data_IF_175167481434
#
_entry.id   IF_175167481434
#
_cell.length_a   1.000
_cell.length_b   1.000
_cell.length_c   1.000
_cell.angle_alpha   90.00
_cell.angle_beta   90.00
_cell.angle_gamma   90.00
#
_symmetry.space_group_name_H-M   'P 1'
#
loop_
_entity.id
_entity.type
_entity.pdbx_description
1 polymer ?
#
# COMPACT_ATOMS: atom_id res chain seq x y z
N UNK A 1 -32.01 -33.90 29.38
CA UNK A 1 -32.01 -35.23 30.07
C UNK A 1 -31.59 -35.41 31.38
N UNK A 2 -31.57 -35.24 31.93
CA UNK A 2 -30.96 -35.40 33.64
C UNK A 2 -30.77 -36.80 33.91
N UNK A 3 -29.72 -37.53 33.95
CA UNK A 3 -29.04 -38.55 33.84
C UNK A 3 -28.91 -38.86 35.91
N UNK A 4 -29.71 -39.10 36.37
CA UNK A 4 -28.78 -39.58 37.81
C UNK A 4 -27.87 -40.51 37.55
N UNK A 5 -26.68 -40.30 37.89
CA UNK A 5 -25.32 -40.77 37.91
C UNK A 5 -25.01 -41.07 39.08
N UNK A 6 -25.27 -42.61 39.74
CA UNK A 6 -24.93 -43.12 40.96
C UNK A 6 -23.29 -42.26 41.88
N UNK A 7 -24.23 -41.46 43.12
CA UNK A 7 -22.75 -40.71 43.28
C UNK A 7 -21.70 -41.44 44.28
N UNK A 8 -21.37 -42.64 43.88
CA UNK A 8 -20.22 -43.76 45.25
C UNK A 8 -19.26 -43.15 44.33
N UNK A 9 -18.42 -43.04 43.40
CA UNK A 9 -17.24 -42.90 43.05
C UNK A 9 -16.87 -41.36 42.34
N UNK A 10 -17.89 -40.42 42.58
CA UNK A 10 -17.20 -39.16 42.22
C UNK A 10 -15.85 -38.65 43.15
N UNK A 11 -14.72 -38.13 42.42
CA UNK A 11 -13.41 -37.95 42.87
C UNK A 11 -14.01 -35.88 43.09
N UNK A 12 -14.15 -36.09 44.28
CA UNK A 12 -13.94 -34.21 45.06
C UNK A 12 -12.81 -33.25 44.44
N UNK A 13 -13.42 -32.49 43.19
CA UNK A 13 -12.24 -31.47 43.10
C UNK A 13 -11.85 -30.08 43.76
N UNK A 14 -13.21 -29.45 44.49
CA UNK A 14 -13.36 -28.33 44.84
C UNK A 14 -14.76 -28.08 45.78
N UNK A 15 -14.73 -26.64 46.42
CA UNK A 15 -15.59 -26.45 47.38
C UNK A 15 -16.12 -25.24 46.63
N UNK A 16 -17.04 -24.97 46.62
CA UNK A 16 -17.46 -23.38 46.25
C UNK A 16 -18.88 -23.02 46.98
N UNK A 17 -18.53 -21.11 47.48
CA UNK A 17 -19.49 -20.80 48.28
C UNK A 17 -20.25 -20.29 47.06
N UNK A 18 -21.59 -19.95 47.42
CA UNK A 18 -23.05 -18.80 46.38
C UNK A 18 -22.93 -17.50 46.98
N UNK A 19 -23.26 -16.70 46.77
CA UNK A 19 -23.13 -15.37 47.32
C UNK A 19 -24.22 -14.33 46.13
N UNK A 20 -25.15 -13.62 46.71
CA UNK A 20 -26.31 -13.11 46.36
C UNK A 20 -25.65 -11.22 46.10
N UNK A 21 -24.39 -11.18 47.06
CA UNK A 21 -24.30 -9.76 46.55
C UNK A 21 -22.45 -9.89 46.39
N UNK A 22 -21.84 -8.76 45.63
CA UNK A 22 -20.57 -8.91 45.31
C UNK A 22 -19.74 -7.92 46.64
N UNK A 23 -20.81 -7.18 47.58
CA UNK A 23 -19.46 -7.15 48.75
C UNK A 23 -18.78 -8.00 49.53
N UNK A 24 -19.69 -9.09 49.71
CA UNK A 24 -19.76 -10.17 50.43
C UNK A 24 -18.84 -11.11 49.83
N UNK A 25 -18.95 -11.37 48.24
CA UNK A 25 -17.73 -12.37 47.86
C UNK A 25 -16.47 -11.77 48.41
N UNK A 26 -15.99 -10.02 48.00
CA UNK A 26 -14.89 -9.65 47.85
C UNK A 26 -14.49 -10.13 49.55
N UNK A 27 -15.51 -9.42 51.05
CA UNK A 27 -14.71 -9.94 52.20
C UNK A 27 -14.28 -11.69 52.03
N UNK A 28 -15.06 -12.66 51.75
CA UNK A 28 -14.99 -13.90 51.40
C UNK A 28 -13.16 -14.31 50.71
N UNK A 29 -13.38 -13.76 49.98
CA UNK A 29 -11.98 -13.88 48.85
C UNK A 29 -10.85 -13.06 49.91
N UNK A 30 -10.74 -11.94 50.79
CA UNK A 30 -9.49 -11.78 51.57
C UNK A 30 -9.70 -12.85 52.63
N UNK A 31 -10.93 -13.39 53.16
CA UNK A 31 -10.93 -14.22 54.17
C UNK A 31 -9.83 -15.64 53.74
N UNK A 32 -10.22 -15.90 52.29
CA UNK A 32 -9.35 -17.22 51.77
C UNK A 32 -8.13 -17.00 51.45
N UNK A 33 -7.65 -15.35 50.98
CA UNK A 33 -6.18 -14.92 50.84
C UNK A 33 -5.61 -15.11 52.53
N UNK A 34 -6.45 -14.64 53.51
CA UNK A 34 -5.70 -14.27 54.37
C UNK A 34 -5.71 -15.61 55.34
N UNK A 35 -6.36 -16.81 55.33
CA UNK A 35 -6.10 -18.61 55.55
C UNK A 35 -5.15 -18.73 54.94
N UNK A 36 -4.48 -18.38 53.88
CA UNK A 36 -3.36 -19.05 52.96
C UNK A 36 -3.34 -19.90 51.98
N UNK A 37 -4.90 -19.83 51.57
CA UNK A 37 -5.66 -20.95 50.21
C UNK A 37 -4.43 -19.94 49.07
N UNK A 38 -4.38 -20.81 47.98
CA UNK A 38 -3.53 -20.08 46.61
C UNK A 38 -4.42 -20.32 45.48
N UNK A 39 -4.91 -22.07 45.26
CA UNK A 39 -5.68 -22.32 44.33
C UNK A 39 -7.32 -22.35 44.30
N UNK A 40 -7.47 -20.68 44.20
CA UNK A 40 -8.94 -20.22 44.55
C UNK A 40 -9.25 -19.25 43.56
N UNK A 41 -10.67 -19.24 42.67
CA UNK A 41 -11.15 -18.70 41.87
C UNK A 41 -12.14 -18.27 42.30
N UNK A 42 -12.81 -16.76 41.78
CA UNK A 42 -14.24 -16.22 41.78
C UNK A 42 -14.63 -16.09 40.72
N UNK A 43 -15.85 -16.60 40.18
CA UNK A 43 -17.29 -16.42 38.87
C UNK A 43 -17.89 -15.48 39.17
N UNK A 44 -17.97 -14.34 38.51
CA UNK A 44 -18.89 -13.11 38.44
C UNK A 44 -19.28 -12.92 37.23
N UNK A 45 -20.58 -12.78 37.28
CA UNK A 45 -21.35 -11.93 35.87
C UNK A 45 -20.38 -10.74 34.81
N UNK A 46 -20.26 -9.87 35.91
CA UNK A 46 -19.16 -9.19 35.30
C UNK A 46 -17.69 -8.47 36.08
N UNK A 47 -16.74 -7.85 35.38
CA UNK A 47 -15.86 -7.32 36.13
C UNK A 47 -15.70 -6.31 37.67
N UNK A 48 -15.47 -6.97 38.58
CA UNK A 48 -15.07 -6.68 40.11
C UNK A 48 -14.13 -5.90 40.14
N UNK A 49 -14.30 -4.90 40.71
CA UNK A 49 -13.08 -3.93 40.85
C UNK A 49 -12.53 -4.16 42.53
N UNK A 50 -11.31 -4.58 42.77
CA UNK A 50 -10.67 -4.72 43.78
C UNK A 50 -10.63 -6.50 43.89
N UNK A 51 -10.88 -7.21 43.24
CA UNK A 51 -11.41 -8.73 42.83
C UNK A 51 -9.60 -9.26 43.21
N UNK A 52 -9.26 -9.04 42.26
CA UNK A 52 -7.52 -9.23 42.13
C UNK A 52 -6.64 -8.54 43.51
N UNK A 53 -7.02 -7.98 44.44
CA UNK A 53 -6.82 -7.80 45.61
C UNK A 53 -6.76 -8.02 46.17
N UNK A 54 -8.15 -8.59 46.16
CA UNK A 54 -8.83 -9.24 47.56
C UNK A 54 -8.33 -10.75 47.49
N UNK A 55 -8.32 -11.57 46.24
CA UNK A 55 -8.00 -12.72 45.80
C UNK A 55 -6.10 -12.88 45.97
N UNK A 56 -5.20 -11.83 45.75
CA UNK A 56 -3.90 -11.96 45.85
C UNK A 56 -3.78 -12.06 44.66
N UNK A 57 -4.13 -11.95 43.36
CA UNK A 57 -4.11 -12.09 42.18
C UNK A 57 -2.60 -11.25 41.60
N UNK A 58 -1.57 -12.20 40.49
CA UNK A 58 -0.48 -11.23 40.67
C UNK A 58 -0.98 -10.78 39.01
N UNK A 59 -0.18 -9.60 38.75
CA UNK A 59 -0.39 -8.99 37.45
C UNK A 59 -0.05 -9.78 36.03
N UNK A 60 -0.43 -9.86 35.62
CA UNK A 60 -0.69 -10.70 33.95
C UNK A 60 0.78 -10.55 33.46
N UNK A 61 1.05 -11.49 32.64
CA UNK A 61 2.60 -11.02 31.58
C UNK A 61 2.05 -11.10 30.28
N UNK A 62 0.50 -10.62 30.01
CA UNK A 62 0.04 -10.54 29.07
C UNK A 62 0.34 -9.01 28.21
N UNK A 63 0.52 -8.55 28.43
CA UNK A 63 1.41 -7.00 28.22
C UNK A 63 2.82 -7.07 27.94
N UNK A 64 3.51 -8.13 28.56
CA UNK A 64 4.83 -8.24 27.77
C UNK A 64 5.35 -9.24 26.60
N UNK A 65 4.05 -10.18 26.67
CA UNK A 65 4.05 -10.96 25.26
C UNK A 65 4.11 -9.85 23.95
N UNK A 66 2.55 -9.36 24.38
CA UNK A 66 2.05 -7.89 23.38
C UNK A 66 3.47 -7.38 22.55
N UNK A 67 3.76 -6.56 24.03
CA UNK A 67 5.47 -5.49 23.47
C UNK A 67 6.18 -6.31 22.49
N UNK A 68 6.64 -7.53 22.97
CA UNK A 68 7.47 -8.33 22.32
C UNK A 68 7.16 -8.54 20.94
N UNK A 69 6.12 -9.03 20.76
CA UNK A 69 5.69 -9.36 19.60
C UNK A 69 5.37 -8.15 18.55
N UNK A 70 4.69 -6.91 19.67
CA UNK A 70 4.39 -5.39 18.61
C UNK A 70 5.61 -5.29 18.16
N UNK A 71 7.06 -5.08 18.90
CA UNK A 71 8.39 -4.79 18.45
C UNK A 71 8.83 -5.70 17.41
N UNK A 72 8.85 -6.66 17.69
CA UNK A 72 8.94 -7.41 16.30
C UNK A 72 8.05 -7.66 14.81
N UNK A 73 7.01 -6.96 14.86
CA UNK A 73 6.27 -6.86 13.95
C UNK A 73 6.34 -5.45 13.04
N UNK A 74 7.41 -4.37 14.01
CA UNK A 74 7.47 -3.67 13.72
C UNK A 74 9.11 -3.74 13.17
N UNK A 75 9.54 -4.16 13.47
CA UNK A 75 11.49 -4.79 13.28
C UNK A 75 11.08 -5.53 11.75
N UNK A 76 9.98 -6.23 11.51
CA UNK A 76 9.87 -7.14 10.67
C UNK A 76 9.20 -6.47 9.24
N UNK A 77 8.00 -5.28 9.77
CA UNK A 77 7.77 -4.52 8.30
C UNK A 77 8.90 -3.69 7.96
N UNK A 78 9.88 -3.02 9.13
CA UNK A 78 10.98 -2.44 8.31
C UNK A 78 12.32 -3.32 7.91
N UNK A 79 12.25 -4.13 8.30
CA UNK A 79 13.15 -4.83 7.41
C UNK A 79 12.92 -5.10 5.95
N UNK A 80 11.05 -5.92 6.33
CA UNK A 80 10.70 -5.98 4.97
C UNK A 80 11.15 -4.90 3.88
N UNK A 81 10.57 -3.97 4.12
CA UNK A 81 10.65 -2.56 3.39
C UNK A 81 12.02 -1.91 2.71
N UNK A 82 12.73 -2.04 3.73
CA UNK A 82 14.26 -1.88 3.57
C UNK A 82 14.86 -3.07 2.64
N UNK A 83 14.78 -4.45 2.64
CA UNK A 83 14.73 -5.21 1.71
C UNK A 83 14.52 -5.16 0.16
N UNK A 84 13.12 -5.33 0.34
CA UNK A 84 12.44 -4.87 -1.06
C UNK A 84 12.94 -3.73 -1.98
N UNK A 85 13.11 -2.18 -1.22
CA UNK A 85 13.19 -0.74 -1.67
C UNK A 85 14.42 -0.57 -1.64
N UNK A 86 15.50 -0.89 -0.81
CA UNK A 86 16.93 -0.71 -1.07
C UNK A 86 17.57 -1.46 -1.22
N UNK A 87 17.30 -3.08 -1.19
CA UNK A 87 18.40 -3.94 -1.49
C UNK A 87 18.12 -4.89 -2.42
N UNK A 88 17.10 -5.66 -2.94
CA UNK A 88 16.41 -6.39 -3.94
C UNK A 88 16.10 -5.45 -4.87
N UNK A 89 15.34 -5.07 -4.97
CA UNK A 89 15.04 -3.88 -6.38
C UNK A 89 14.84 -2.60 -6.05
N UNK A 90 16.22 -1.65 -5.63
CA UNK A 90 16.12 -0.64 -5.64
C UNK A 90 15.71 0.60 -6.74
N UNK A 91 14.44 0.96 -6.40
CA UNK A 91 13.73 1.67 -7.66
C UNK A 91 13.74 3.07 -7.25
N UNK A 92 14.40 4.09 -8.07
CA UNK A 92 14.07 5.88 -7.83
C UNK A 92 12.79 5.87 -8.11
N UNK A 93 12.01 5.94 -7.76
CA UNK A 93 10.31 6.58 -7.81
C UNK A 93 10.49 8.10 -7.58
N UNK A 94 10.51 8.98 -8.23
CA UNK A 94 10.08 10.76 -7.70
C UNK A 94 11.25 11.24 -7.20
N UNK A 95 12.50 10.38 -7.76
CA UNK A 95 13.65 11.06 -7.20
C UNK A 95 13.85 10.78 -5.68
N UNK A 96 13.31 9.64 -4.99
CA UNK A 96 13.23 9.95 -3.41
C UNK A 96 14.34 9.00 -3.01
N UNK A 97 14.95 8.95 -2.14
CA UNK A 97 16.09 8.04 -1.34
C UNK A 97 15.08 6.59 -1.71
N UNK A 98 15.72 5.68 -1.99
CA UNK A 98 15.70 4.21 -1.89
C UNK A 98 14.86 3.67 -1.08
N UNK A 99 15.39 4.40 0.20
CA UNK A 99 14.71 3.77 1.49
C UNK A 99 14.35 5.20 2.55
N UNK A 100 12.88 5.20 2.56
CA UNK A 100 12.56 6.89 3.32
C UNK A 100 11.65 6.34 4.36
N UNK A 101 12.38 6.47 5.71
CA UNK A 101 11.76 6.19 7.02
C UNK A 101 10.20 6.78 6.78
N UNK A 102 10.25 8.21 7.21
CA UNK A 102 8.89 8.27 6.80
C UNK A 102 7.53 8.31 5.63
N UNK A 103 8.02 7.34 4.66
CA UNK A 103 7.04 7.01 3.74
C UNK A 103 7.21 4.93 4.06
N UNK A 104 7.64 4.53 5.40
CA UNK A 104 7.67 3.20 5.58
C UNK A 104 7.10 3.17 7.03
N UNK A 105 6.43 3.90 7.58
CA UNK A 105 5.87 4.34 8.93
C UNK A 105 4.68 3.95 9.30
N UNK A 106 3.73 4.27 7.97
CA UNK A 106 2.71 3.43 8.04
C UNK A 106 2.52 2.50 7.96
N UNK A 107 3.10 1.37 7.23
CA UNK A 107 3.21 0.53 7.17
C UNK A 107 3.70 -0.46 8.66
N UNK A 108 5.02 -0.07 8.71
CA UNK A 108 5.67 -0.24 10.13
C UNK A 108 4.53 -0.48 11.08
N UNK A 109 3.82 0.78 11.31
CA UNK A 109 2.74 0.94 12.20
C UNK A 109 1.06 -0.12 12.30
N UNK A 110 0.81 -0.46 11.33
CA UNK A 110 0.17 -1.29 11.00
C UNK A 110 0.41 -2.71 11.18
N UNK A 111 1.86 -3.36 10.85
CA UNK A 111 2.60 -4.01 11.29
C UNK A 111 2.51 -4.92 12.90
N UNK A 112 2.77 -3.24 13.41
CA UNK A 112 3.05 -3.67 15.18
C UNK A 112 1.21 -4.06 15.42
N UNK A 113 1.03 -3.16 15.17
CA UNK A 113 -0.77 -3.25 15.66
C UNK A 113 -0.93 -4.54 15.53
N UNK A 114 -1.10 -5.15 14.26
CA UNK A 114 -1.57 -6.65 13.59
C UNK A 114 -0.85 -7.64 14.63
N UNK A 115 0.59 -7.59 14.76
CA UNK A 115 1.09 -8.44 15.70
C UNK A 115 0.63 -8.09 17.25
N UNK A 116 0.24 -6.84 17.81
CA UNK A 116 0.03 -6.75 19.00
C UNK A 116 -1.29 -7.42 19.40
N UNK A 117 -2.35 -7.06 18.13
CA UNK A 117 -3.83 -7.38 18.15
C UNK A 117 -3.61 -8.76 18.60
N UNK A 118 -3.09 -9.76 18.02
CA UNK A 118 -2.74 -10.82 17.49
C UNK A 118 -2.23 -11.72 19.00
N UNK A 119 -1.39 -10.92 19.04
CA UNK A 119 -0.60 -11.36 20.31
C UNK A 119 -1.64 -11.25 21.97
N UNK A 120 -2.39 -10.19 21.69
CA UNK A 120 -3.40 -9.79 22.82
C UNK A 120 -4.27 -11.15 22.34
N UNK A 121 -5.10 -11.03 21.58
CA UNK A 121 -6.01 -12.48 21.57
C UNK A 121 -5.73 -14.04 21.70
N UNK A 122 -4.69 -14.52 20.85
CA UNK A 122 -4.07 -15.61 21.35
C UNK A 122 -3.27 -15.91 22.46
N UNK A 123 -3.01 -14.53 23.35
CA UNK A 123 -1.71 -14.66 24.54
C UNK A 123 -3.37 -14.94 25.61
N UNK A 124 -4.74 -14.10 25.23
CA UNK A 124 -5.63 -14.18 26.68
C UNK A 124 -6.07 -15.41 26.52
N UNK A 125 -5.94 -16.68 25.27
CA UNK A 125 -6.80 -17.19 25.24
C UNK A 125 -6.01 -18.25 25.71
N UNK A 126 -4.76 -18.27 25.50
CA UNK A 126 -3.92 -19.26 25.69
C UNK A 126 -3.60 -19.20 27.51
N UNK A 127 -3.32 -18.05 28.10
CA UNK A 127 -2.94 -17.88 29.80
C UNK A 127 -4.25 -18.31 30.26
N UNK A 128 -5.37 -18.68 30.04
CA UNK A 128 -6.48 -18.54 30.18
C UNK A 128 -7.16 -20.15 30.01
N UNK A 129 -6.69 -20.95 29.04
CA UNK A 129 -6.43 -22.08 28.61
C UNK A 129 -7.15 -22.41 27.75
N UNK A 130 -7.58 -21.20 27.18
CA UNK A 130 -9.27 -21.80 26.26
C UNK A 130 -8.09 -22.06 24.90
N UNK A 131 -9.17 -22.88 24.17
CA UNK A 131 -10.45 -23.21 24.36
C UNK A 131 -10.21 -24.62 25.29
N UNK A 132 -11.25 -24.68 26.30
CA UNK A 132 -11.55 -25.67 27.26
C UNK A 132 -12.60 -26.43 27.17
N UNK A 133 -12.92 -27.32 26.44
CA UNK A 133 -14.08 -27.56 25.65
C UNK A 133 -15.23 -28.30 26.82
N UNK A 134 -14.41 -28.78 28.47
CA UNK A 134 -15.41 -29.00 29.45
C UNK A 134 -14.62 -28.69 31.06
N UNK A 135 -15.54 -27.91 32.07
CA UNK A 135 -15.28 -27.40 33.01
C UNK A 135 -16.22 -28.27 33.86
N UNK A 136 -15.83 -29.02 35.37
CA UNK A 136 -16.75 -29.47 36.29
C UNK A 136 -17.58 -28.69 36.83
N UNK A 137 -17.37 -27.19 36.77
CA UNK A 137 -18.20 -26.17 37.50
C UNK A 137 -19.36 -26.14 36.36
N UNK A 138 -19.59 -26.20 35.56
CA UNK A 138 -20.60 -26.44 34.73
C UNK A 138 -21.66 -27.48 35.03
N UNK A 139 -21.49 -28.41 35.71
CA UNK A 139 -22.12 -29.52 36.36
C UNK A 139 -22.80 -29.11 37.75
N UNK A 140 -22.51 -28.23 38.34
CA UNK A 140 -23.03 -27.97 39.43
C UNK A 140 -24.59 -26.96 38.97
N UNK A 141 -25.94 -27.30 38.96
CA UNK A 141 -27.05 -27.13 39.07
C UNK A 141 -27.14 -24.93 39.13
N UNK A 142 -26.59 -24.95 40.12
CA UNK A 142 -26.43 -23.20 40.87
C UNK A 142 -25.55 -22.08 39.91
N UNK A 143 -24.40 -23.06 39.46
CA UNK A 143 -23.36 -22.52 38.81
C UNK A 143 -23.56 -21.93 37.21
N UNK A 144 -24.74 -22.35 36.91
CA UNK A 144 -25.61 -21.79 35.57
C UNK A 144 -25.77 -20.61 35.94
N UNK A 145 -26.08 -19.84 37.12
CA UNK A 145 -26.44 -18.12 37.19
C UNK A 145 -25.19 -17.89 37.73
N UNK A 146 -24.09 -18.42 37.67
CA UNK A 146 -22.56 -17.44 37.67
C UNK A 146 -22.28 -16.29 36.65
N UNK A 147 -23.55 -16.35 35.21
CA UNK A 147 -23.26 -15.55 34.36
C UNK A 147 -24.56 -14.68 34.32
N UNK A 148 -25.24 -14.23 35.24
CA UNK A 148 -26.80 -13.91 35.35
C UNK A 148 -26.72 -12.89 36.77
N UNK A 149 -26.98 -13.22 38.05
CA UNK A 149 -26.94 -12.73 39.18
C UNK A 149 -26.23 -13.43 40.27
N UNK A 150 -25.56 -14.46 40.44
CA UNK A 150 -24.61 -15.42 41.60
C UNK A 150 -23.55 -14.88 41.45
N UNK A 151 -22.86 -14.52 42.42
CA UNK A 151 -21.41 -14.80 42.55
C UNK A 151 -21.29 -16.14 42.97
N UNK A 152 -19.44 -16.56 42.61
CA UNK A 152 -19.16 -17.59 43.46
C UNK A 152 -17.86 -17.54 43.52
N UNK A 153 -17.04 -17.98 45.01
CA UNK A 153 -15.81 -18.17 45.29
C UNK A 153 -15.87 -19.95 45.79
N UNK A 154 -14.19 -20.30 44.97
CA UNK A 154 -14.04 -21.58 44.89
C UNK A 154 -12.68 -21.85 45.75
N UNK A 155 -11.81 -22.92 46.20
CA UNK A 155 -10.93 -23.39 46.98
C UNK A 155 -10.96 -24.99 46.09
N UNK A 156 -9.81 -25.25 45.20
CA UNK A 156 -9.67 -26.86 44.41
C UNK A 156 -9.05 -27.32 45.41
N UNK A 157 -9.48 -28.49 46.15
CA UNK A 157 -8.91 -29.69 47.15
C UNK A 157 -7.17 -29.94 46.99
N UNK A 158 -6.82 -29.71 45.81
CA UNK A 158 -5.14 -29.70 45.44
C UNK A 158 -4.16 -28.56 46.41
N UNK A 159 -5.12 -27.52 46.80
CA UNK A 159 -4.13 -26.35 47.57
C UNK A 159 -3.66 -27.06 48.67
N UNK A 160 -2.65 -26.56 48.80
CA UNK A 160 -1.75 -26.91 49.89
C UNK A 160 -2.69 -26.68 51.34
N UNK A 161 -3.31 -25.69 51.34
CA UNK A 161 -3.88 -25.62 52.84
C UNK A 161 -4.98 -26.10 53.13
N UNK A 162 -5.42 -26.64 51.86
CA UNK A 162 -7.11 -27.42 51.91
C UNK A 162 -7.16 -28.58 53.01
N UNK A 163 -8.12 -28.27 54.01
CA UNK A 163 -8.72 -29.96 54.88
C UNK A 163 -9.65 -29.93 54.88
N UNK A 164 -10.75 -30.73 54.66
CA UNK A 164 -12.15 -30.68 53.94
C UNK A 164 -12.86 -30.31 55.44
N UNK A 165 -12.59 -30.86 56.85
CA UNK A 165 -13.53 -29.80 57.34
C UNK A 165 -13.12 -28.44 57.85
N UNK A 166 -12.04 -28.11 57.92
CA UNK A 166 -11.94 -27.09 58.51
C UNK A 166 -11.92 -25.73 56.90
N UNK A 167 -11.87 -25.99 56.34
CA UNK A 167 -12.15 -25.54 54.53
C UNK A 167 -13.91 -25.36 54.67
N UNK A 168 -14.35 -26.29 55.16
CA UNK A 168 -16.09 -26.47 55.23
C UNK A 168 -16.44 -25.74 56.20
N UNK A 169 -15.51 -25.34 57.38
CA UNK A 169 -15.83 -24.56 58.25
C UNK A 169 -15.86 -23.15 58.38
N UNK A 170 -14.58 -22.75 57.03
CA UNK A 170 -14.27 -21.65 56.73
C UNK A 170 -15.66 -20.66 55.69
N UNK A 171 -15.35 -22.19 55.01
CA UNK A 171 -16.95 -21.32 53.66
C UNK A 171 -18.10 -21.35 54.78
N UNK A 172 -18.60 -21.74 55.29
CA UNK A 172 -19.96 -21.91 56.45
C UNK A 172 -19.97 -20.59 57.59
N UNK A 173 -18.46 -20.10 57.69
CA UNK A 173 -18.09 -18.53 58.13
C UNK A 173 -18.74 -17.48 57.41
N UNK A 174 -18.35 -17.31 55.96
CA UNK A 174 -18.70 -16.67 55.45
C UNK A 174 -19.85 -15.67 55.45
N UNK A 175 -20.14 -14.58 55.36
CA UNK A 175 -21.00 -13.60 55.86
C UNK A 175 -21.93 -13.32 54.75
N UNK A 176 -23.40 -13.74 54.42
CA UNK A 176 -23.81 -13.35 53.26
C UNK A 176 -23.27 -14.68 52.09
N UNK A 177 -23.07 -15.68 52.58
CA UNK A 177 -23.35 -16.68 51.85
C UNK A 177 -24.46 -17.37 51.77
N UNK A 178 -24.96 -17.44 50.22
CA UNK A 178 -26.44 -18.40 50.55
C UNK A 178 -26.34 -20.32 50.19
N UNK A 179 -25.25 -20.57 49.71
CA UNK A 179 -25.13 -22.06 50.04
C UNK A 179 -23.27 -22.00 49.52
N UNK A 180 -23.45 -23.35 50.00
CA UNK A 180 -22.06 -23.95 50.14
C UNK A 180 -22.01 -25.69 49.47
N UNK A 181 -21.13 -25.87 48.15
CA UNK A 181 -21.49 -26.55 46.78
C UNK A 181 -20.25 -27.24 47.08
N UNK A 182 -20.39 -28.73 46.66
CA UNK A 182 -19.50 -29.62 46.76
C UNK A 182 -19.15 -29.80 45.12
N UNK A 183 -18.11 -29.57 44.45
CA UNK A 183 -17.49 -29.40 43.09
C UNK A 183 -16.97 -30.92 42.69
N UNK A 184 -17.53 -31.57 42.41
CA UNK A 184 -16.82 -32.90 41.42
C UNK A 184 -16.45 -33.14 40.57
N UNK A 185 -15.25 -34.40 40.03
CA UNK A 185 -14.68 -34.48 38.82
C UNK A 185 -15.70 -35.06 37.47
N UNK A 186 -15.78 -34.32 36.50
CA UNK A 186 -16.74 -34.82 35.62
C UNK A 186 -15.89 -35.81 34.76
N UNK A 187 -15.96 -37.32 34.47
CA UNK A 187 -15.61 -38.33 33.71
C UNK A 187 -15.62 -38.34 32.57
N UNK A 188 -16.64 -37.18 31.72
CA UNK A 188 -16.74 -37.20 30.52
C UNK A 188 -15.92 -36.60 29.88
N UNK A 189 -15.25 -37.32 28.68
CA UNK A 189 -14.18 -36.76 27.61
C UNK A 189 -14.93 -35.76 26.95
N UNK A 190 -13.82 -34.63 27.09
CA UNK A 190 -13.89 -33.38 26.29
C UNK A 190 -13.88 -33.58 24.79
N UNK A 191 -15.22 -34.00 24.19
CA UNK A 191 -14.75 -34.13 22.61
C UNK A 191 -15.26 -33.34 22.16
N UNK A 192 -14.70 -32.82 20.85
CA UNK A 192 -14.78 -31.31 20.03
C UNK A 192 -16.07 -31.46 19.46
N UNK A 193 -17.22 -30.49 19.36
CA UNK A 193 -18.39 -30.91 19.03
C UNK A 193 -18.07 -31.23 17.58
N UNK A 194 -19.02 -32.23 16.83
CA UNK A 194 -18.76 -32.28 15.24
C UNK A 194 -18.75 -31.06 14.50
N UNK A 195 -19.70 -30.07 14.95
CA UNK A 195 -19.94 -28.75 14.05
C UNK A 195 -18.49 -28.09 13.74
N UNK A 196 -17.68 -28.10 15.16
CA UNK A 196 -16.76 -26.88 15.15
C UNK A 196 -15.66 -27.56 14.43
N UNK A 197 -15.54 -29.01 14.61
CA UNK A 197 -14.59 -29.66 13.67
C UNK A 197 -14.66 -29.33 12.37
N UNK A 198 -16.08 -29.62 11.83
CA UNK A 198 -16.49 -29.26 10.02
C UNK A 198 -16.06 -28.18 9.86
N UNK A 199 -16.26 -26.93 10.47
CA UNK A 199 -16.10 -25.78 10.43
C UNK A 199 -14.72 -25.01 10.37
N UNK A 200 -14.07 -25.64 11.42
CA UNK A 200 -12.47 -25.91 11.74
C UNK A 200 -11.67 -26.03 10.18
N UNK A 201 -12.11 -27.36 9.72
CA UNK A 201 -12.15 -27.78 7.96
C UNK A 201 -11.94 -26.71 7.27
N UNK A 202 -13.44 -26.65 7.26
CA UNK A 202 -13.55 -25.61 6.20
C UNK A 202 -12.96 -24.46 6.13
N UNK A 203 -12.79 -23.98 7.03
CA UNK A 203 -12.18 -22.75 7.84
C UNK A 203 -10.40 -22.55 7.08
N UNK A 204 -10.41 -23.71 6.97
CA UNK A 204 -8.56 -24.35 6.70
C UNK A 204 -8.26 -24.55 4.92
N UNK A 205 -9.35 -25.36 4.58
CA UNK A 205 -10.12 -25.10 3.32
C UNK A 205 -9.92 -23.67 2.35
N UNK A 206 -10.74 -23.09 3.13
CA UNK A 206 -10.79 -21.57 2.68
C UNK A 206 -9.75 -20.49 3.07
N UNK A 207 -8.93 -20.92 3.61
CA UNK A 207 -7.43 -20.39 4.10
C UNK A 207 -6.85 -20.68 2.82
N UNK A 208 -6.52 -22.05 2.21
CA UNK A 208 -5.45 -22.42 1.67
C UNK A 208 -5.69 -22.08 0.13
N UNK A 209 -7.17 -21.48 -0.13
CA UNK A 209 -7.36 -21.05 -1.48
C UNK A 209 -6.62 -20.07 -1.78
N UNK A 210 -6.86 -18.94 -1.08
CA UNK A 210 -5.39 -17.68 -1.85
C UNK A 210 -4.33 -18.42 -1.96
N UNK A 211 -3.42 -18.99 -1.19
CA UNK A 211 -1.88 -19.37 -1.35
C UNK A 211 -1.99 -20.13 -2.41
N UNK A 212 -2.80 -21.00 -2.69
CA UNK A 212 -3.10 -22.09 -4.29
C UNK A 212 -2.91 -21.34 -5.20
N UNK A 213 -4.38 -20.31 -5.09
CA UNK A 213 -4.22 -19.39 -6.65
C UNK A 213 -3.12 -18.66 -6.75
N UNK A 214 -2.57 -17.84 -5.55
CA UNK A 214 -1.16 -17.34 -5.67
C UNK A 214 0.12 -18.34 -6.02
N UNK A 215 -0.19 -19.22 -5.78
CA UNK A 215 0.91 -20.26 -6.31
C UNK A 215 0.85 -20.51 -7.72
N UNK A 216 -0.78 -20.70 -8.29
CA UNK A 216 -0.82 -21.31 -9.49
C UNK A 216 -0.78 -20.11 -10.67
N UNK A 217 -0.45 -18.91 -9.60
CA UNK A 217 -0.20 -17.52 -10.36
C UNK A 217 1.27 -17.11 -10.61
N UNK A 218 2.54 -17.79 -9.92
CA UNK A 218 3.54 -17.39 -9.74
C UNK A 218 4.20 -17.39 -11.04
N UNK A 219 3.72 -17.89 -11.71
CA UNK A 219 5.07 -18.66 -13.07
C UNK A 219 4.11 -17.99 -14.40
N UNK A 220 2.58 -17.90 -14.24
CA UNK A 220 2.15 -17.47 -15.26
C UNK A 220 2.42 -16.06 -15.89
N UNK A 221 2.26 -15.80 -17.66
CA UNK A 221 2.81 -14.84 -18.11
C UNK A 221 1.51 -13.65 -18.58
N UNK A 222 0.33 -14.06 -18.02
CA UNK A 222 -0.92 -13.54 -18.58
C UNK A 222 -1.01 -12.05 -18.56
N UNK A 223 -1.25 -11.46 -19.73
CA UNK A 223 -1.30 -9.78 -19.97
C UNK A 223 -2.25 -9.09 -19.15
N UNK A 224 -3.37 -9.98 -18.27
CA UNK A 224 -4.47 -9.39 -17.25
C UNK A 224 -4.31 -10.00 -16.30
N UNK A 225 -5.06 -9.38 -15.06
CA UNK A 225 -5.28 -9.49 -14.02
C UNK A 225 -6.13 -10.91 -13.85
N UNK A 226 -5.70 -11.74 -13.22
CA UNK A 226 -5.68 -12.93 -13.07
C UNK A 226 -7.01 -13.26 -11.91
N UNK A 227 -7.03 -12.58 -11.33
CA UNK A 227 -7.62 -12.65 -9.97
C UNK A 227 -7.94 -10.94 -10.00
N UNK A 228 -9.92 -10.68 -10.09
CA UNK A 228 -10.07 -9.30 -9.95
C UNK A 228 -11.03 -9.56 -8.98
N UNK A 229 -11.09 -9.17 -8.00
CA UNK A 229 -11.70 -9.18 -6.86
C UNK A 229 -13.03 -8.16 -6.81
N UNK A 230 -12.51 -7.09 -6.94
CA UNK A 230 -13.02 -5.41 -7.12
C UNK A 230 -12.65 -5.42 -8.35
N UNK A 231 -13.88 -5.30 -9.15
CA UNK A 231 -14.12 -5.29 -10.92
C UNK A 231 -14.22 -3.71 -10.60
N UNK A 232 -14.65 -2.95 -9.94
CA UNK A 232 -14.96 -1.36 -10.16
C UNK A 232 -13.63 -0.94 -10.41
N UNK A 233 -12.43 -1.06 -9.66
CA UNK A 233 -11.44 -0.38 -10.00
C UNK A 233 -10.52 -0.89 -11.07
N UNK A 234 -10.57 -2.14 -11.46
CA UNK A 234 -9.81 -2.30 -12.67
C UNK A 234 -10.24 -1.78 -13.79
N UNK A 235 -11.55 -1.60 -14.09
CA UNK A 235 -12.77 -1.44 -15.30
C UNK A 235 -13.04 0.65 -14.80
N UNK A 236 -12.01 0.93 -14.24
CA UNK A 236 -12.33 2.55 -14.52
C UNK A 236 -12.25 2.82 -15.75
N UNK A 237 -13.40 3.77 -15.96
CA UNK A 237 -13.33 4.69 -17.56
C UNK A 237 -11.42 5.55 -17.11
N UNK A 238 -11.00 5.59 -17.45
CA UNK A 238 -9.36 6.14 -17.00
C UNK A 238 -9.46 7.42 -17.92
N UNK A 239 -9.95 8.22 -18.04
CA UNK A 239 -10.26 10.04 -18.33
C UNK A 239 -9.07 10.50 -18.29
N UNK A 240 -8.42 10.73 -19.48
CA UNK A 240 -6.72 11.24 -19.91
C UNK A 240 -7.27 12.48 -19.79
N UNK A 241 -6.11 13.59 -18.85
CA UNK A 241 -6.38 15.12 -19.13
C UNK A 241 -6.51 15.55 -20.55
N UNK A 242 -7.62 16.43 -20.66
CA UNK A 242 -7.48 16.86 -21.99
C UNK A 242 -8.24 15.90 -23.73
N UNK A 243 -9.10 14.95 -22.51
CA UNK A 243 -9.35 13.95 -23.75
C UNK A 243 -10.84 14.18 -23.74
N UNK A 244 -11.49 13.93 -24.98
CA UNK A 244 -13.15 13.82 -24.85
C UNK A 244 -13.80 13.03 -24.69
N UNK A 245 -13.78 12.42 -23.42
CA UNK A 245 -14.70 11.52 -23.08
C UNK A 245 -16.23 11.79 -23.49
N UNK A 246 -17.21 10.80 -23.64
CA UNK A 246 -18.54 10.68 -23.07
C UNK A 246 -18.93 10.68 -21.77
N UNK A 247 -18.27 11.70 -21.35
CA UNK A 247 -18.46 12.29 -19.71
C UNK A 247 -20.05 13.23 -19.49
N UNK A 248 -20.60 12.76 -18.63
CA UNK A 248 -21.83 13.19 -18.59
C UNK A 248 -21.36 15.30 -17.52
N UNK A 249 -19.85 15.04 -17.13
CA UNK A 249 -19.26 15.95 -15.91
C UNK A 249 -19.13 17.50 -16.76
N UNK A 250 -18.80 17.84 -17.83
CA UNK A 250 -18.99 19.08 -18.18
C UNK A 250 -19.51 19.26 -19.96
N UNK A 251 -20.29 20.02 -20.86
CA UNK A 251 -21.51 20.08 -21.46
C UNK A 251 -20.73 19.63 -22.51
N UNK A 252 -19.17 20.10 -22.33
CA UNK A 252 -17.77 19.97 -24.22
C UNK A 252 -17.85 18.57 -24.13
N UNK A 253 -18.11 17.31 -23.43
CA UNK A 253 -17.53 16.35 -23.30
C UNK A 253 -16.44 16.08 -22.47
N UNK A 254 -15.70 17.02 -21.99
CA UNK A 254 -14.17 17.07 -21.53
C UNK A 254 -13.86 16.28 -20.13
N UNK A 255 -13.01 15.49 -20.14
CA UNK A 255 -12.78 14.96 -18.77
C UNK A 255 -12.49 15.76 -17.52
N UNK A 256 -12.02 17.42 -18.14
CA UNK A 256 -11.67 18.53 -17.07
C UNK A 256 -11.86 19.65 -18.02
N UNK A 257 -12.08 20.96 -17.13
CA UNK A 257 -12.21 22.47 -17.48
C UNK A 257 -11.10 23.02 -18.19
N UNK A 258 -11.54 23.25 -19.12
CA UNK A 258 -9.74 23.51 -19.87
C UNK A 258 -9.74 25.10 -19.33
N UNK A 259 -8.59 25.24 -19.38
CA UNK A 259 -7.86 26.50 -18.86
C UNK A 259 -8.97 27.96 -19.66
N UNK A 260 -9.71 28.93 -19.10
CA UNK A 260 -10.13 29.84 -19.36
C UNK A 260 -9.44 30.70 -20.07
N UNK A 261 -9.77 30.98 -21.28
CA UNK A 261 -9.21 32.21 -22.23
C UNK A 261 -8.96 33.30 -21.44
N UNK A 262 -7.82 33.93 -21.91
CA UNK A 262 -7.45 34.67 -20.87
C UNK A 262 -7.18 35.07 -19.35
N UNK A 263 -7.37 33.66 -18.79
CA UNK A 263 -6.77 33.81 -17.29
C UNK A 263 -5.54 33.00 -17.28
N UNK A 264 -4.58 33.33 -16.26
CA UNK A 264 -3.49 33.11 -15.75
C UNK A 264 -3.51 32.92 -14.22
N UNK A 265 -2.64 31.49 -13.90
CA UNK A 265 -2.54 31.30 -12.72
C UNK A 265 -2.00 32.43 -11.63
N UNK A 266 -1.92 32.66 -10.46
CA UNK A 266 -1.39 34.01 -9.30
C UNK A 266 0.17 33.91 -9.17
N UNK A 267 0.57 32.37 -9.82
CA UNK A 267 1.81 32.08 -9.88
C UNK A 267 2.39 32.65 -11.38
N UNK A 268 1.81 32.32 -12.44
CA UNK A 268 2.10 32.26 -13.79
C UNK A 268 2.84 33.82 -14.19
N UNK A 269 4.15 33.67 -14.65
CA UNK A 269 4.82 34.83 -14.81
C UNK A 269 3.46 35.69 -16.43
N UNK A 270 3.39 36.82 -16.20
CA UNK A 270 2.51 37.55 -17.22
C UNK A 270 3.58 37.79 -18.67
N UNK A 271 4.63 37.74 -18.54
CA UNK A 271 5.82 37.29 -19.89
C UNK A 271 4.67 36.25 -20.32
N UNK A 272 4.31 36.60 -21.91
CA UNK A 272 3.94 35.60 -22.91
C UNK A 272 4.70 34.46 -23.46
N UNK A 273 5.77 35.33 -23.83
CA UNK A 273 7.05 35.09 -24.56
C UNK A 273 7.75 34.03 -23.34
N UNK A 274 7.90 34.25 -21.96
CA UNK A 274 8.06 33.32 -21.21
C UNK A 274 7.83 31.76 -21.28
N UNK A 275 6.37 32.14 -20.76
CA UNK A 275 5.11 31.05 -20.81
C UNK A 275 5.05 30.40 -22.10
N UNK A 276 5.04 30.72 -23.15
CA UNK A 276 4.82 29.80 -24.58
C UNK A 276 5.51 29.44 -25.18
N UNK A 277 7.13 30.58 -24.76
CA UNK A 277 7.79 29.86 -26.24
C UNK A 277 7.82 30.72 -27.14
N UNK A 278 7.06 31.67 -27.88
CA UNK A 278 6.92 32.33 -28.52
C UNK A 278 7.18 33.50 -28.59
N UNK A 279 8.02 34.24 -29.79
CA UNK A 279 7.77 35.94 -30.29
C UNK A 279 6.79 36.14 -30.50
N UNK A 280 6.22 37.10 -29.85
CA UNK A 280 4.67 37.47 -30.89
C UNK A 280 5.12 38.67 -31.95
N UNK A 281 5.04 38.73 -32.59
CA UNK A 281 5.48 39.61 -33.50
C UNK A 281 4.20 40.23 -34.16
N UNK A 282 2.66 39.87 -34.12
CA UNK A 282 1.39 40.05 -34.35
C UNK A 282 0.69 39.64 -33.31
N UNK A 283 -0.68 39.82 -32.66
CA UNK A 283 -1.50 39.69 -31.71
C UNK A 283 -2.35 38.42 -32.27
N UNK A 284 -2.78 38.43 -33.56
CA UNK A 284 -3.33 37.55 -34.58
C UNK A 284 -2.68 36.46 -34.66
N UNK A 285 -1.51 36.26 -35.21
CA UNK A 285 -1.11 35.00 -35.22
C UNK A 285 -0.76 33.94 -33.88
N UNK A 286 -0.96 34.41 -32.64
CA UNK A 286 -0.89 33.51 -31.50
C UNK A 286 -2.36 33.49 -30.96
N UNK A 287 -3.22 33.56 -31.54
CA UNK A 287 -4.87 33.67 -31.20
C UNK A 287 -5.17 32.58 -32.35
N UNK A 288 -4.73 32.39 -33.39
CA UNK A 288 -5.25 31.16 -34.86
C UNK A 288 -4.38 29.90 -33.73
N UNK A 289 -3.09 29.78 -33.51
CA UNK A 289 -2.42 28.94 -32.64
C UNK A 289 -3.39 28.37 -31.76
N UNK A 290 -3.27 29.20 -30.63
CA UNK A 290 -4.30 28.35 -29.36
C UNK A 290 -6.05 28.07 -29.70
N UNK A 291 -6.24 28.60 -30.86
CA UNK A 291 -7.64 28.24 -30.78
C UNK A 291 -7.67 27.27 -31.96
N UNK A 292 -6.74 26.48 -32.78
CA UNK A 292 -6.67 25.57 -33.70
C UNK A 292 -6.29 23.92 -32.64
N UNK A 293 -5.30 24.70 -31.96
CA UNK A 293 -5.26 23.09 -30.71
C UNK A 293 -6.41 22.83 -29.67
N UNK A 294 -7.11 23.98 -30.02
CA UNK A 294 -8.48 23.64 -29.15
C UNK A 294 -9.70 23.07 -30.15
N UNK A 295 -9.55 23.08 -31.65
CA UNK A 295 -10.63 22.16 -32.07
C UNK A 295 -10.45 20.71 -32.11
N UNK A 296 -11.78 19.79 -32.01
CA UNK A 296 -11.53 18.45 -31.79
C UNK A 296 -10.93 17.64 -33.19
N UNK A 297 -9.47 16.94 -32.96
CA UNK A 297 -9.29 16.24 -34.08
C UNK A 297 -10.14 15.05 -33.94
N UNK A 298 -10.70 15.18 -35.20
CA UNK A 298 -11.93 14.56 -35.75
C UNK A 298 -11.71 12.86 -35.75
N UNK A 299 -12.80 12.84 -35.00
CA UNK A 299 -13.34 11.13 -34.67
C UNK A 299 -12.00 10.18 -34.97
N UNK A 300 -11.35 9.28 -34.31
CA UNK A 300 -11.25 7.74 -34.45
C UNK A 300 -12.37 7.19 -33.85
N UNK A 301 -13.26 6.18 -34.58
CA UNK A 301 -14.16 5.41 -34.04
C UNK A 301 -13.29 4.69 -32.91
N UNK A 302 -13.87 4.22 -31.73
CA UNK A 302 -13.24 3.30 -30.78
C UNK A 302 -13.79 2.56 -31.23
N UNK A 303 -12.47 1.96 -31.90
CA UNK A 303 -12.63 -0.26 -32.25
C UNK A 303 -13.36 -0.93 -31.09
N UNK A 304 -14.74 -0.99 -31.03
CA UNK A 304 -15.41 -1.58 -30.38
C UNK A 304 -14.37 -3.00 -30.19
N UNK A 305 -13.74 -3.22 -28.82
CA UNK A 305 -13.31 -4.55 -28.70
C UNK A 305 -14.61 -5.96 -28.78
N UNK A 306 -14.29 -6.80 -29.66
CA UNK A 306 -15.12 -7.54 -29.84
C UNK A 306 -15.29 -8.55 -28.22
N UNK A 307 -16.46 -8.74 -27.73
CA UNK A 307 -16.26 -9.64 -26.49
C UNK A 307 -16.14 -10.98 -27.51
N UNK A 308 -15.04 -11.65 -26.73
CA UNK A 308 -14.55 -12.68 -27.09
C UNK A 308 -15.57 -14.05 -26.69
N UNK A 309 -16.32 -14.08 -27.44
CA UNK A 309 -16.84 -15.29 -28.13
C UNK A 309 -16.52 -16.46 -28.16
N UNK A 310 -16.89 -17.65 -27.17
CA UNK A 310 -16.36 -19.19 -27.63
C UNK A 310 -15.70 -19.40 -28.85
N UNK A 311 -14.59 -21.17 -28.65
CA UNK A 311 -13.80 -21.50 -29.49
C UNK A 311 -14.60 -22.02 -30.91
N UNK A 312 -13.73 -21.78 -31.65
CA UNK A 312 -13.88 -23.20 -32.94
C UNK A 312 -13.20 -23.11 -33.53
N UNK A 313 -12.54 -23.98 -34.14
CA UNK A 313 -11.18 -24.62 -35.05
C UNK A 313 -11.74 -23.98 -36.79
N UNK A 314 -10.55 -23.87 -37.20
CA UNK A 314 -10.32 -24.65 -38.90
C UNK A 314 -9.44 -24.34 -39.59
N UNK A 315 -8.26 -24.78 -40.49
CA UNK A 315 -7.77 -24.38 -41.05
C UNK A 315 -7.81 -23.41 -42.16
N UNK A 316 -6.64 -22.51 -42.69
CA UNK A 316 -6.88 -22.24 -44.05
C UNK A 316 -5.15 -21.37 -44.25
N UNK A 317 -4.38 -21.69 -45.37
CA UNK A 317 -3.06 -21.38 -45.65
C UNK A 317 -2.60 -20.87 -46.05
N UNK A 318 -0.90 -19.91 -45.84
CA UNK A 318 -0.66 -19.64 -46.80
C UNK A 318 -0.30 -17.92 -46.83
N UNK A 319 0.64 -16.98 -47.38
CA UNK A 319 1.70 -17.56 -47.48
C UNK A 319 3.18 -16.86 -46.85
N UNK A 320 4.26 -17.05 -46.88
CA UNK A 320 5.44 -16.80 -46.01
C UNK A 320 5.79 -15.41 -46.03
N UNK A 321 6.06 -15.30 -45.24
CA UNK A 321 7.28 -14.15 -44.56
C UNK A 321 8.55 -13.52 -45.69
N UNK A 322 8.37 -11.92 -45.72
CA UNK A 322 9.78 -11.40 -46.61
C UNK A 322 10.56 -11.18 -45.05
N UNK A 323 11.67 -10.78 -45.09
CA UNK A 323 12.58 -10.94 -44.24
C UNK A 323 12.67 -8.90 -44.08
N UNK A 324 13.07 -8.62 -42.75
CA UNK A 324 13.08 -7.17 -42.54
C UNK A 324 13.95 -6.50 -43.36
N UNK A 325 13.65 -5.34 -43.86
CA UNK A 325 14.40 -4.02 -44.49
C UNK A 325 14.89 -2.82 -43.38
N UNK A 326 16.45 -2.98 -43.77
CA UNK A 326 17.42 -2.22 -42.81
C UNK A 326 16.99 -0.87 -42.71
N UNK A 327 17.54 -0.06 -41.59
CA UNK A 327 17.20 1.52 -41.33
C UNK A 327 17.01 2.15 -42.41
N UNK A 328 15.92 2.64 -42.08
CA UNK A 328 15.66 4.12 -43.17
C UNK A 328 14.91 4.91 -41.63
N UNK A 329 16.38 6.15 -41.52
CA UNK A 329 15.73 7.55 -40.96
C UNK A 329 14.40 7.84 -41.79
N UNK A 330 13.96 8.66 -41.12
CA UNK A 330 12.65 9.43 -41.75
C UNK A 330 13.01 10.77 -42.57
N UNK A 331 13.11 10.91 -43.88
CA UNK A 331 13.57 12.10 -44.15
C UNK A 331 12.99 13.30 -43.71
N UNK A 332 13.34 14.14 -43.36
CA UNK A 332 12.83 15.83 -42.60
C UNK A 332 11.46 15.93 -43.52
N UNK A 333 10.84 16.28 -43.16
CA UNK A 333 9.66 16.82 -43.56
C UNK A 333 9.84 18.49 -44.11
N UNK A 334 9.52 19.03 -44.98
CA UNK A 334 9.73 20.26 -45.15
C UNK A 334 9.00 21.28 -44.18
N UNK A 335 9.40 22.61 -43.54
CA UNK A 335 8.98 23.42 -42.70
C UNK A 335 7.78 23.52 -43.20
N UNK A 336 6.36 23.59 -42.34
CA UNK A 336 5.28 23.85 -42.46
C UNK A 336 4.82 25.62 -42.82
N UNK A 337 4.20 26.04 -43.70
CA UNK A 337 4.37 27.28 -44.22
C UNK A 337 3.55 28.21 -42.81
N UNK A 338 3.98 27.66 -41.94
CA UNK A 338 2.97 28.41 -40.04
C UNK A 338 3.19 27.81 -39.14
N UNK A 339 4.78 27.71 -39.12
CA UNK A 339 5.47 27.93 -37.73
C UNK A 339 5.57 28.85 -37.08
N UNK A 340 5.38 28.68 -35.46
CA UNK A 340 5.14 30.19 -34.57
C UNK A 340 6.79 30.40 -35.03
N UNK A 341 7.01 31.64 -34.72
CA UNK A 341 8.43 32.12 -34.56
C UNK A 341 9.02 31.77 -32.76
N UNK A 342 9.39 31.06 -33.22
CA UNK A 342 9.91 30.06 -31.71
C UNK A 342 11.40 31.04 -31.19
N UNK A 343 11.02 31.46 -29.75
CA UNK A 343 12.09 31.50 -28.98
C UNK A 343 13.56 30.83 -29.44
N UNK A 344 14.54 31.94 -30.06
CA UNK A 344 15.96 31.03 -30.59
C UNK A 344 16.43 30.35 -29.53
N UNK A 345 16.98 31.36 -28.24
CA UNK A 345 17.42 30.76 -26.81
C UNK A 345 16.55 31.13 -25.73
N UNK A 346 16.71 30.23 -24.55
CA UNK A 346 15.61 30.17 -23.42
C UNK A 346 16.18 31.87 -22.76
N UNK A 347 14.90 32.11 -22.25
CA UNK A 347 15.24 33.65 -21.93
C UNK A 347 15.45 33.55 -20.56
N UNK A 348 16.25 32.99 -19.78
CA UNK A 348 17.18 32.54 -18.38
C UNK A 348 18.57 32.56 -18.53
N UNK A 349 19.01 33.38 -17.33
CA UNK A 349 20.46 33.06 -17.28
C UNK A 349 20.56 31.92 -16.82
N UNK A 350 21.84 31.41 -17.52
CA UNK A 350 22.07 30.00 -17.52
C UNK A 350 23.37 30.23 -16.33
N UNK A 351 23.07 29.58 -14.99
CA UNK A 351 23.75 29.40 -13.70
C UNK A 351 24.05 28.18 -13.53
N UNK A 352 25.11 27.78 -12.71
CA UNK A 352 25.25 26.42 -12.37
C UNK A 352 24.19 25.58 -11.32
N UNK A 353 23.72 26.65 -10.67
CA UNK A 353 22.31 26.43 -9.98
C UNK A 353 20.91 26.67 -11.10
N UNK A 354 20.81 26.71 -12.50
CA UNK A 354 19.87 26.30 -13.37
C UNK A 354 20.49 25.37 -13.73
N UNK A 355 21.44 25.12 -14.00
CA UNK A 355 21.61 23.57 -14.62
C UNK A 355 21.69 22.58 -13.63
N UNK A 356 21.56 22.69 -12.48
CA UNK A 356 21.39 21.60 -11.56
C UNK A 356 19.94 21.55 -11.29
N UNK A 357 19.17 22.53 -11.44
CA UNK A 357 17.74 22.42 -11.43
C UNK A 357 17.12 21.87 -12.25
N UNK A 358 17.56 22.14 -13.94
CA UNK A 358 17.21 21.41 -15.29
C UNK A 358 17.43 19.51 -14.83
N UNK A 359 18.71 19.68 -14.67
CA UNK A 359 18.93 17.98 -14.34
C UNK A 359 18.58 17.37 -13.46
N UNK A 360 17.51 17.78 -11.98
CA UNK A 360 17.04 17.31 -11.05
C UNK A 360 15.56 17.36 -11.54
N UNK A 361 15.37 18.15 -12.84
CA UNK A 361 13.76 17.78 -13.45
C UNK A 361 13.79 16.84 -14.59
N UNK A 362 15.17 17.31 -15.25
CA UNK A 362 14.91 16.08 -16.45
C UNK A 362 15.03 14.67 -15.66
N UNK A 363 15.58 14.28 -14.70
CA UNK A 363 15.99 13.13 -14.21
C UNK A 363 14.87 12.96 -13.53
N UNK A 364 13.48 13.29 -12.74
CA UNK A 364 12.57 12.92 -12.45
C UNK A 364 10.97 12.94 -13.89
N UNK A 365 10.82 13.46 -14.36
CA UNK A 365 10.35 13.73 -15.78
C UNK A 365 10.77 13.20 -16.69
N UNK A 366 11.81 13.63 -17.39
CA UNK A 366 12.24 13.19 -18.65
C UNK A 366 13.17 11.59 -18.85
N UNK A 367 14.01 11.63 -18.08
CA UNK A 367 14.90 10.68 -18.07
C UNK A 367 14.57 8.98 -18.23
N UNK A 368 13.02 8.94 -17.53
CA UNK A 368 12.37 7.81 -17.85
C UNK A 368 12.27 7.34 -19.08
N UNK A 369 11.85 8.04 -19.84
CA UNK A 369 11.62 8.04 -21.41
C UNK A 369 12.97 8.42 -22.61
N UNK A 370 13.62 9.53 -21.94
CA UNK A 370 14.33 9.63 -22.56
C UNK A 370 16.40 9.08 -22.33
N UNK A 371 16.11 8.58 -21.16
CA UNK A 371 17.48 8.25 -20.69
C UNK A 371 18.07 9.27 -19.96
N UNK A 372 19.17 9.08 -19.31
CA UNK A 372 20.09 10.07 -18.27
C UNK A 372 20.90 10.62 -19.17
N UNK A 373 21.45 10.13 -20.39
CA UNK A 373 22.17 10.79 -21.19
C UNK A 373 21.40 11.10 -22.44
N UNK A 374 19.95 11.29 -22.29
CA UNK A 374 19.19 11.80 -23.49
C UNK A 374 19.28 10.96 -25.19
N UNK A 375 19.50 10.06 -24.70
CA UNK A 375 19.40 8.32 -25.91
C UNK A 375 18.38 8.00 -26.19
N UNK A 376 17.45 8.47 -25.68
CA UNK A 376 16.16 7.87 -26.04
C UNK A 376 15.77 6.42 -25.67
N UNK A 377 16.88 5.60 -24.55
CA UNK A 377 17.03 4.42 -24.00
C UNK A 377 16.95 4.25 -22.91
N UNK A 378 15.98 5.33 -22.30
CA UNK A 378 15.29 5.57 -21.07
C UNK A 378 14.33 4.24 -20.05
N UNK A 379 14.28 3.50 -19.02
CA UNK A 379 13.51 2.22 -18.98
C UNK A 379 12.39 1.81 -19.22
N UNK A 380 11.48 3.08 -19.69
CA UNK A 380 9.98 2.73 -20.23
C UNK A 380 10.11 2.40 -21.60
N UNK A 381 11.15 3.23 -22.08
CA UNK A 381 11.84 2.74 -23.94
C UNK A 381 11.96 1.45 -23.73
N UNK A 382 13.08 0.70 -23.10
CA UNK A 382 13.54 -0.36 -23.08
C UNK A 382 12.76 -1.68 -23.08
N UNK A 383 11.47 -1.20 -21.66
CA UNK A 383 10.82 -1.92 -21.36
C UNK A 383 9.23 -1.96 -22.61
N UNK A 384 9.13 -1.19 -22.93
CA UNK A 384 7.88 -1.33 -24.34
C UNK A 384 8.84 -2.56 -25.43
N UNK A 385 10.21 -1.94 -25.54
CA UNK A 385 10.84 -2.73 -26.82
C UNK A 385 10.19 -3.78 -26.23
N UNK A 386 11.48 -4.56 -25.77
CA UNK A 386 11.21 -5.80 -24.70
C UNK A 386 9.65 -6.54 -24.49
N UNK A 387 8.79 -5.89 -24.07
CA UNK A 387 7.35 -6.10 -24.73
C UNK A 387 6.58 -5.70 -25.77
N UNK A 388 7.42 -5.60 -27.11
CA UNK A 388 6.77 -5.28 -28.57
C UNK A 388 5.84 -5.12 -28.37
N UNK A 389 5.69 -4.05 -27.81
CA UNK A 389 4.56 -3.03 -27.99
C UNK A 389 4.01 -2.15 -28.96
N UNK A 390 2.97 -2.80 -29.71
CA UNK A 390 2.68 -2.76 -31.12
C UNK A 390 2.65 -1.28 -31.53
N UNK A 391 1.80 -0.72 -30.21
CA UNK A 391 1.66 0.90 -30.72
C UNK A 391 2.97 2.28 -30.14
N UNK A 392 3.75 1.31 -29.44
CA UNK A 392 5.24 2.18 -29.01
C UNK A 392 5.57 3.08 -30.25
N UNK A 393 6.13 4.27 -30.12
CA UNK A 393 6.97 5.52 -30.73
C UNK A 393 8.24 5.44 -29.53
N UNK A 394 9.27 4.66 -29.91
CA UNK A 394 10.43 5.32 -29.61
C UNK A 394 10.89 6.63 -29.14
N UNK A 395 10.88 7.09 -27.90
CA UNK A 395 11.68 8.39 -27.64
C UNK A 395 12.68 9.00 -29.15
N UNK A 396 12.79 10.06 -28.91
CA UNK A 396 13.56 10.63 -30.13
C UNK A 396 14.91 10.90 -29.01
N UNK A 397 15.73 10.46 -29.72
CA UNK A 397 17.68 10.87 -29.24
C UNK A 397 17.70 11.87 -29.33
N UNK A 398 17.77 12.92 -28.14
CA UNK A 398 18.15 14.55 -28.09
C UNK A 398 19.64 14.80 -29.15
N UNK A 399 20.42 14.22 -29.02
CA UNK A 399 21.38 14.45 -29.83
C UNK A 399 21.79 14.62 -31.60
N UNK A 400 20.55 14.18 -32.07
CA UNK A 400 20.07 14.43 -33.27
C UNK A 400 19.96 15.77 -33.73
N UNK A 401 20.83 15.91 -35.41
CA UNK A 401 20.85 17.43 -35.72
C UNK A 401 19.62 18.08 -35.94
N UNK A 402 18.76 17.22 -35.80
CA UNK A 402 17.44 17.80 -36.42
C UNK A 402 17.29 18.45 -34.94
N UNK A 403 17.49 17.80 -33.28
CA UNK A 403 16.83 18.97 -31.97
C UNK A 403 18.54 19.46 -32.12
N UNK A 404 19.56 19.55 -32.29
CA UNK A 404 20.43 20.35 -32.43
C UNK A 404 19.92 21.81 -33.03
N UNK A 405 19.58 22.15 -34.07
CA UNK A 405 19.33 22.87 -34.76
C UNK A 405 17.90 23.48 -34.12
N UNK A 406 16.83 22.93 -33.76
CA UNK A 406 15.77 23.38 -33.25
C UNK A 406 15.92 24.61 -31.96
N UNK A 407 15.21 26.02 -32.65
CA UNK A 407 14.85 26.79 -31.19
C UNK A 407 14.72 26.32 -29.49
N UNK A 408 14.79 26.99 -28.70
CA UNK A 408 14.88 26.63 -27.42
C UNK A 408 13.03 26.38 -27.18
N UNK A 409 12.45 27.71 -27.89
CA UNK A 409 10.90 27.70 -27.81
C UNK A 409 10.18 26.36 -28.42
N UNK A 410 10.78 26.00 -28.77
CA UNK A 410 10.14 24.99 -30.10
C UNK A 410 10.28 23.16 -29.04
N UNK A 411 11.50 23.28 -28.06
CA UNK A 411 11.96 22.30 -26.82
C UNK A 411 10.71 22.54 -25.79
N UNK A 412 11.07 23.78 -25.39
CA UNK A 412 10.00 24.01 -24.57
C UNK A 412 8.37 24.02 -24.40
N UNK A 413 7.89 24.00 -26.16
CA UNK A 413 6.51 23.57 -26.39
C UNK A 413 6.50 22.11 -26.47
N UNK A 414 7.34 21.50 -26.79
CA UNK A 414 7.00 20.57 -26.95
C UNK A 414 7.09 19.52 -25.43
N UNK A 415 8.11 20.09 -24.41
CA UNK A 415 7.44 19.81 -22.64
C UNK A 415 6.26 20.28 -22.21
N UNK A 416 5.54 21.31 -23.14
CA UNK A 416 4.45 21.84 -22.55
C UNK A 416 3.39 21.12 -22.74
N UNK A 417 3.18 21.03 -24.28
CA UNK A 417 2.12 20.18 -24.74
C UNK A 417 2.36 18.67 -25.32
N UNK A 418 3.33 18.28 -25.39
CA UNK A 418 4.04 17.00 -25.85
C UNK A 418 4.06 16.97 -27.31
N UNK A 419 4.35 16.01 -27.81
CA UNK A 419 4.11 15.74 -29.29
C UNK A 419 3.99 13.82 -29.39
N UNK A 420 2.92 13.51 -30.46
CA UNK A 420 2.84 12.30 -30.89
C UNK A 420 2.80 11.43 -29.54
N UNK A 421 3.15 10.80 -29.06
CA UNK A 421 2.76 9.85 -28.18
C UNK A 421 3.42 10.38 -26.79
N UNK A 422 4.21 11.31 -26.81
CA UNK A 422 4.90 11.86 -25.39
C UNK A 422 3.93 12.72 -24.91
N UNK A 423 3.37 12.69 -23.65
CA UNK A 423 2.95 13.32 -23.11
C UNK A 423 3.26 14.74 -22.56
N UNK A 424 2.31 16.16 -22.68
CA UNK A 424 2.71 17.03 -22.31
C UNK A 424 3.10 17.04 -20.56
N UNK A 425 3.69 17.83 -20.02
CA UNK A 425 4.01 18.04 -18.88
C UNK A 425 3.91 19.63 -18.44
N UNK A 426 2.96 20.73 -18.88
CA UNK A 426 2.99 21.57 -18.58
C UNK A 426 2.00 22.08 -17.55
N UNK A 427 1.58 21.18 -17.17
CA UNK A 427 0.59 21.56 -15.69
C UNK A 427 1.29 20.98 -14.53
N UNK A 428 2.30 20.26 -14.96
CA UNK A 428 3.27 19.11 -13.25
C UNK A 428 4.47 19.84 -13.47
N UNK A 429 5.02 20.72 -14.43
CA UNK A 429 6.81 21.42 -14.42
C UNK A 429 5.96 22.83 -14.67
N UNK A 430 6.56 23.95 -13.92
CA UNK A 430 6.24 25.25 -14.02
C UNK A 430 7.38 25.97 -15.14
N UNK A 431 6.95 26.76 -15.83
CA UNK A 431 7.86 27.71 -16.85
C UNK A 431 8.93 27.72 -16.42
N UNK A 432 9.46 27.92 -15.58
CA UNK A 432 11.19 28.89 -15.22
C UNK A 432 11.95 26.53 -15.10
N UNK A 433 11.07 25.70 -14.53
CA UNK A 433 11.71 24.41 -14.50
C UNK A 433 11.41 24.17 -16.36
N UNK A 434 10.57 24.09 -17.16
CA UNK A 434 10.97 23.79 -18.08
C UNK A 434 11.62 24.38 -19.24
N UNK A 435 12.08 25.71 -18.71
CA UNK A 435 13.38 26.55 -19.18
C UNK A 435 14.82 26.41 -18.69
N UNK A 436 14.70 25.64 -17.52
CA UNK A 436 15.77 25.13 -17.15
C UNK A 436 15.95 23.89 -17.54
N UNK A 437 15.20 22.79 -18.15
CA UNK A 437 14.85 21.54 -18.86
C UNK A 437 15.84 21.74 -19.84
N UNK A 438 15.24 22.80 -20.35
CA UNK A 438 15.95 23.12 -22.22
C UNK A 438 17.46 23.80 -22.09
N UNK A 439 17.76 24.31 -20.90
CA UNK A 439 19.00 24.69 -20.76
C UNK A 439 19.86 23.30 -20.59
N UNK A 440 19.03 22.51 -19.59
CA UNK A 440 19.88 21.07 -19.23
C UNK A 440 20.29 20.18 -20.77
N UNK A 441 18.88 20.01 -21.35
CA UNK A 441 19.25 19.50 -22.98
C UNK A 441 20.16 19.75 -23.84
N UNK A 442 20.64 21.48 -23.60
CA UNK A 442 21.39 21.46 -24.14
C UNK A 442 22.77 21.46 -23.51
N UNK A 443 23.00 21.38 -22.98
CA UNK A 443 24.12 21.27 -21.90
C UNK A 443 24.68 19.20 -22.32
N UNK A 444 23.75 18.83 -21.67
CA UNK A 444 23.75 17.28 -22.57
C UNK A 444 24.22 17.41 -24.16
N UNK A 445 23.60 18.06 -24.90
CA UNK A 445 23.87 18.09 -26.34
C UNK A 445 24.83 18.54 -26.51
N UNK A 446 25.65 19.51 -25.99
CA UNK A 446 27.49 20.05 -26.05
C UNK A 446 28.52 19.29 -25.53
N UNK A 447 27.87 17.87 -24.77
CA UNK A 447 29.00 17.16 -24.11
C UNK A 447 29.39 15.80 -25.81
N UNK A 448 28.76 16.28 -26.23
CA UNK A 448 29.05 15.24 -27.60
C UNK A 448 29.45 15.82 -28.72
N UNK A 449 28.82 18.03 -28.67
CA UNK A 449 29.24 18.23 -30.33
C UNK A 449 30.25 19.42 -29.69
N UNK A 450 30.61 19.79 -28.20
CA UNK A 450 31.48 20.61 -27.87
C UNK A 450 33.07 20.84 -28.29
N UNK A 451 33.51 21.76 -29.13
CA UNK A 451 34.85 21.60 -29.29
C UNK A 451 35.68 22.33 -27.96
N UNK A 452 36.79 21.45 -28.51
CA UNK A 452 37.99 22.37 -27.51
C UNK A 452 38.29 24.19 -27.39
N UNK A 453 37.80 24.61 -28.44
CA UNK A 453 37.57 25.80 -28.86
C UNK A 453 36.75 26.64 -28.29
N UNK A 454 35.37 26.25 -27.70
CA UNK A 454 34.49 26.52 -27.06
C UNK A 454 35.05 26.92 -25.29
N UNK A 455 35.91 26.00 -24.86
CA UNK A 455 36.54 26.28 -23.31
C UNK A 455 36.91 27.41 -23.15
N UNK A 456 36.30 28.32 -22.35
CA UNK A 456 37.51 29.30 -21.73
C UNK A 456 39.10 28.94 -21.77
N UNK A 457 40.05 29.88 -21.72
CA UNK A 457 41.27 29.52 -21.46
C UNK A 457 42.02 28.81 -19.85
N UNK A 458 41.59 29.46 -19.30
CA UNK A 458 41.71 29.29 -17.99
C UNK A 458 40.94 27.92 -17.50
N UNK A 459 39.59 27.26 -18.25
CA UNK A 459 39.29 26.42 -17.77
C UNK A 459 39.98 25.02 -18.47
N UNK A 460 40.48 25.01 -19.61
CA UNK A 460 41.07 24.55 -20.73
C UNK A 460 42.34 23.72 -19.93
N UNK A 461 43.44 24.68 -18.91
CA UNK A 461 44.50 24.92 -18.57
C UNK A 461 44.26 24.20 -16.86
N UNK A 462 43.10 24.51 -16.53
CA UNK A 462 42.67 23.12 -15.02
C UNK A 462 42.07 21.75 -15.85
N UNK A 463 42.15 21.73 -16.90
CA UNK A 463 41.52 20.36 -17.23
C UNK A 463 43.14 19.59 -18.15
N UNK A 464 43.66 20.75 -18.47
CA UNK A 464 45.11 20.08 -18.80
C UNK A 464 45.67 19.42 -17.65
N UNK A 465 45.61 20.33 -16.60
CA UNK A 465 46.62 20.10 -15.38
C UNK A 465 45.67 18.72 -14.77
N UNK A 466 44.89 18.71 -14.86
CA UNK A 466 43.77 17.35 -14.35
C UNK A 466 43.61 15.61 -15.10
N UNK A 467 44.73 16.32 -16.38
CA UNK A 467 44.60 15.18 -17.21
C UNK A 467 43.28 14.60 -17.89
N UNK A 468 41.98 15.21 -17.86
CA UNK A 468 40.67 15.21 -18.63
C UNK A 468 40.62 15.85 -19.84
#
# INVERSE_FOLDING_TARGET
MAQDSNNSDQKLIGLMAQFDDPDSLLVACEKVRRAGYTKTDAYTPFPLHGIDEALGIKPTILPWIVLSLGIFGGLAGLALQYYTNAFDYPFMISAKPTFSLPANIPVIFELVILHAAIAVFIGMLALNRLPTFSNPLFRVPEFARATDDKFFLTVDVTDNSYKPKKTRELFDSFRGQTAVLEVYEDPSEANLPPVLKYVGICAVVIAVIPPLLLWKAYNSTATVPRINPIRDMDVQLRADTQTTMPSMIFTDGRAMRPRIAGTVSRSDSLDSVFVTGIVSETAEQNVAFLQEEEKPTAEQPMEEKPAEAEAAQDNAEQPAAEAPAENAAPAAAPPAENEPNWVKFAPITVKPSTLERGRARYNIYCSVCHGLAGDGDGLVSQRAIEREQATWVPPTNLHTDYLLTQPDGKIFNTITHGIRKMKGYGDQIPPEDRWAIVTYVRALQKTRTGTVNEIPAVELKELEIKGQ
#
